data_IF_519433583750
#
_entry.id   IF_519433583750
#
_cell.length_a   1.000
_cell.length_b   1.000
_cell.length_c   1.000
_cell.angle_alpha   90.00
_cell.angle_beta   90.00
_cell.angle_gamma   90.00
#
_symmetry.space_group_name_H-M   'P 1'
#
loop_
_entity.id
_entity.type
_entity.pdbx_description
1 polymer ?
#
# COMPACT_ATOMS: atom_id res chain seq x y z
N UNK A 1 -22.80 14.74 -11.94
CA UNK A 1 -22.16 14.75 -10.35
C UNK A 1 -21.31 13.69 -10.16
N UNK A 2 -19.91 14.00 -10.13
CA UNK A 2 -19.04 12.88 -9.96
C UNK A 2 -19.43 12.70 -8.32
N UNK A 3 -18.51 11.28 -7.74
CA UNK A 3 -18.59 10.56 -6.42
C UNK A 3 -17.04 11.06 -6.39
N UNK A 4 -16.34 11.81 -6.89
CA UNK A 4 -14.63 11.98 -6.51
C UNK A 4 -14.77 11.48 -4.97
N UNK A 5 -15.37 11.79 -4.27
CA UNK A 5 -15.18 11.98 -2.77
C UNK A 5 -15.70 10.88 -2.40
N UNK A 6 -15.92 9.40 -3.04
CA UNK A 6 -16.48 8.00 -2.34
C UNK A 6 -15.26 7.48 -2.02
N UNK A 7 -14.39 7.41 -3.24
CA UNK A 7 -13.07 6.39 -3.42
C UNK A 7 -12.16 7.31 -4.09
N UNK A 8 -10.92 7.15 -3.93
CA UNK A 8 -9.53 7.18 -4.96
C UNK A 8 -9.44 5.81 -4.77
N UNK A 9 -8.33 5.59 -5.91
CA UNK A 9 -7.55 3.85 -6.03
C UNK A 9 -6.42 4.38 -6.67
N UNK A 10 -5.44 2.90 -6.24
CA UNK A 10 -4.32 2.83 -6.90
C UNK A 10 -4.12 1.41 -6.99
N UNK A 11 -2.92 1.54 -7.78
CA UNK A 11 -2.29 0.23 -7.89
C UNK A 11 -1.18 -0.47 -8.30
N UNK A 12 -0.12 -0.87 -7.12
CA UNK A 12 1.08 -0.88 -7.85
C UNK A 12 1.78 -2.42 -7.60
N UNK A 13 2.20 -2.46 -8.55
CA UNK A 13 2.60 -3.76 -8.85
C UNK A 13 4.02 -4.18 -7.72
N UNK A 14 4.25 -5.22 -7.34
CA UNK A 14 4.87 -5.84 -6.50
C UNK A 14 5.72 -7.28 -6.98
N UNK A 15 6.27 -8.17 -5.93
CA UNK A 15 6.14 -9.31 -6.06
C UNK A 15 6.89 -10.22 -4.84
N UNK A 16 6.74 -11.30 -5.01
CA UNK A 16 7.02 -11.98 -3.66
C UNK A 16 7.83 -13.35 -4.16
N UNK A 17 8.35 -14.01 -2.80
CA UNK A 17 8.72 -15.02 -3.19
C UNK A 17 8.60 -16.03 -2.79
N UNK A 18 8.84 -17.34 -3.09
CA UNK A 18 8.05 -18.52 -3.09
C UNK A 18 8.95 -19.28 -3.45
N UNK A 19 9.73 -19.90 -2.19
CA UNK A 19 11.42 -20.77 -2.72
C UNK A 19 12.27 -19.96 -3.87
N UNK A 20 12.61 -20.81 -4.68
CA UNK A 20 13.39 -19.74 -5.42
C UNK A 20 12.48 -19.10 -6.79
N UNK A 21 11.24 -19.18 -6.62
CA UNK A 21 10.67 -18.61 -7.44
C UNK A 21 10.18 -16.98 -7.08
N UNK A 22 9.37 -16.09 -8.07
CA UNK A 22 8.99 -15.13 -7.69
C UNK A 22 7.49 -14.86 -8.20
N UNK A 23 6.85 -14.24 -8.18
CA UNK A 23 5.10 -14.29 -8.27
C UNK A 23 4.92 -12.89 -8.58
N UNK A 24 4.13 -12.54 -9.25
CA UNK A 24 3.47 -11.19 -8.95
C UNK A 24 2.56 -10.93 -7.54
N UNK A 25 2.61 -9.73 -7.34
CA UNK A 25 1.72 -9.35 -6.22
C UNK A 25 1.15 -8.23 -6.88
N UNK A 26 -0.47 -7.84 -6.57
CA UNK A 26 -0.74 -6.36 -6.83
C UNK A 26 -1.08 -5.59 -5.48
N UNK A 27 -0.65 -4.52 -5.19
CA UNK A 27 -0.85 -3.87 -4.28
C UNK A 27 -2.06 -3.06 -4.42
N UNK A 28 -2.72 -3.63 -4.06
CA UNK A 28 -4.38 -2.20 -4.40
C UNK A 28 -4.84 -1.11 -3.35
N UNK A 29 -4.90 -0.58 -3.57
CA UNK A 29 -5.26 0.87 -2.47
C UNK A 29 -6.51 1.80 -2.84
N UNK A 30 -7.47 1.32 -1.65
CA UNK A 30 -8.52 2.62 -1.93
C UNK A 30 -8.74 3.62 -0.85
N UNK A 31 -8.90 4.31 -1.49
CA UNK A 31 -9.29 5.70 0.16
C UNK A 31 -10.42 6.35 -0.59
N UNK A 32 -11.19 6.22 0.76
CA UNK A 32 -12.91 6.27 0.51
C UNK A 32 -13.04 7.20 1.88
N UNK A 33 -14.23 8.06 1.96
CA UNK A 33 -14.96 9.08 2.85
C UNK A 33 -15.25 7.93 4.19
N UNK A 34 -15.14 8.79 5.29
CA UNK A 34 -15.51 8.02 6.40
C UNK A 34 -14.59 8.26 6.96
N UNK A 35 -14.99 7.08 8.56
CA UNK A 35 -14.06 7.03 9.85
C UNK A 35 -12.91 6.77 9.35
N UNK A 36 -11.65 7.44 9.70
CA UNK A 36 -9.95 7.07 9.48
C UNK A 36 -9.64 6.02 9.97
N UNK A 37 -8.98 4.88 8.52
CA UNK A 37 -8.94 3.84 9.35
C UNK A 37 -7.58 3.14 8.52
N UNK A 38 -7.23 2.07 9.01
CA UNK A 38 -5.56 1.95 8.32
C UNK A 38 -5.79 0.56 7.65
N UNK A 39 -6.24 -0.22 6.67
CA UNK A 39 -6.56 -1.74 7.10
C UNK A 39 -5.86 -2.23 5.60
N UNK A 40 -5.11 -3.52 6.37
CA UNK A 40 -4.18 -4.05 5.05
C UNK A 40 -4.61 -5.45 4.56
N UNK A 41 -5.33 -6.06 3.62
CA UNK A 41 -5.35 -7.74 3.68
C UNK A 41 -4.40 -8.26 2.73
N UNK A 42 -4.01 -9.38 3.06
CA UNK A 42 -3.09 -10.25 2.55
C UNK A 42 -2.13 -10.35 2.99
N UNK A 43 -2.06 -9.77 4.62
CA UNK A 43 -1.16 -10.39 5.16
C UNK A 43 -0.83 -10.97 6.21
N UNK A 44 -0.18 -11.80 7.15
CA UNK A 44 -0.46 -12.39 8.30
C UNK A 44 -1.03 -10.94 9.65
N UNK A 45 -1.76 -11.45 10.37
CA UNK A 45 -2.11 -10.28 11.35
C UNK A 45 -0.99 -10.12 11.97
N UNK A 46 0.08 -10.27 12.89
CA UNK A 46 1.29 -10.48 13.10
C UNK A 46 2.14 -9.32 12.40
N UNK A 47 2.12 -8.99 11.24
CA UNK A 47 2.53 -8.59 10.31
C UNK A 47 1.84 -6.93 9.65
N UNK A 48 0.87 -6.72 10.12
CA UNK A 48 0.14 -6.24 9.69
C UNK A 48 -0.04 -4.60 10.58
N UNK A 49 0.35 -4.57 11.88
CA UNK A 49 -0.08 -3.16 12.60
C UNK A 49 2.01 -2.89 12.44
N UNK A 50 2.86 -3.81 12.53
CA UNK A 50 4.52 -3.18 12.29
C UNK A 50 4.73 -2.30 10.21
N UNK A 51 3.50 -2.73 9.53
CA UNK A 51 3.51 -2.42 8.26
C UNK A 51 3.36 -1.17 8.83
N UNK A 52 1.82 -1.08 8.94
CA UNK A 52 0.95 0.31 8.90
C UNK A 52 2.02 1.42 9.96
N UNK A 53 2.11 0.87 10.99
CA UNK A 53 3.43 2.29 11.83
C UNK A 53 4.65 2.03 11.06
N UNK A 54 5.52 1.53 10.18
CA UNK A 54 6.39 1.54 9.57
C UNK A 54 5.95 2.85 7.86
N UNK A 55 4.95 2.25 7.61
CA UNK A 55 4.46 3.17 6.15
C UNK A 55 3.80 4.58 6.83
N UNK A 56 3.29 4.55 7.82
CA UNK A 56 3.00 5.97 8.18
C UNK A 56 3.80 6.77 8.94
N UNK A 57 4.75 6.41 9.32
CA UNK A 57 5.84 6.98 9.85
C UNK A 57 6.46 7.52 8.73
N UNK A 58 7.17 6.36 7.77
CA UNK A 58 7.41 6.73 6.51
C UNK A 58 7.24 7.88 5.70
N UNK A 59 5.23 8.13 5.64
CA UNK A 59 5.70 9.13 4.92
C UNK A 59 5.11 9.76 5.03
N UNK A 60 4.92 9.99 7.05
CA UNK A 60 5.81 11.90 7.72
C UNK A 60 6.95 12.34 7.44
N UNK A 61 7.76 11.42 7.31
CA UNK A 61 9.22 11.65 7.75
C UNK A 61 9.39 12.19 6.37
N UNK A 62 8.85 11.79 5.46
CA UNK A 62 9.21 12.12 4.12
C UNK A 62 8.49 13.48 3.63
N UNK A 63 8.19 13.98 4.45
CA UNK A 63 7.62 15.07 3.89
C UNK A 63 6.12 15.21 3.67
N UNK A 64 5.40 14.13 3.47
CA UNK A 64 3.79 14.16 3.29
C UNK A 64 3.30 14.02 4.16
N UNK A 65 1.90 14.39 3.82
CA UNK A 65 0.55 14.30 4.94
C UNK A 65 0.00 12.65 4.87
N UNK A 66 0.07 12.40 5.89
CA UNK A 66 -0.60 10.96 5.80
C UNK A 66 -2.54 10.93 5.46
N UNK A 67 -2.83 10.47 4.88
CA UNK A 67 -4.14 10.72 4.65
C UNK A 67 -5.12 10.61 5.69
N UNK A 68 -6.01 11.53 6.05
CA UNK A 68 -7.42 11.21 7.00
C UNK A 68 -8.31 10.80 6.49
N UNK A 69 -8.21 9.58 5.85
CA UNK A 69 -9.46 8.48 5.21
C UNK A 69 -9.40 6.88 5.31
N UNK A 70 -10.62 6.60 5.24
CA UNK A 70 -10.57 5.45 5.26
C UNK A 70 -9.58 4.54 4.77
N UNK A 71 -8.02 3.73 4.83
CA UNK A 71 -7.63 3.62 3.50
C UNK A 71 -7.76 1.76 3.61
N UNK A 72 -7.96 0.95 2.64
CA UNK A 72 -7.98 -0.36 2.72
C UNK A 72 -6.96 -0.81 1.81
N UNK A 73 -5.93 -1.56 2.08
CA UNK A 73 -4.71 -1.78 0.74
C UNK A 73 -4.80 -3.94 1.11
N UNK A 74 -5.15 -4.18 -0.41
CA UNK A 74 -5.85 -5.63 -0.79
C UNK A 74 -4.13 -5.71 -1.69
N UNK A 75 -3.78 -7.02 -0.96
CA UNK A 75 -2.48 -7.57 -1.47
C UNK A 75 -3.21 -8.40 -2.17
N UNK A 76 -3.00 -8.38 -3.32
CA UNK A 76 -3.55 -9.96 -4.30
C UNK A 76 -2.75 -10.55 -4.88
N UNK A 77 -2.88 -11.62 -5.12
CA UNK A 77 -3.95 -12.55 -4.83
C UNK A 77 -3.83 -13.03 -3.70
N UNK A 78 -5.27 -13.28 -2.92
CA UNK A 78 -5.33 -13.97 -1.65
C UNK A 78 -4.89 -15.01 -0.87
N UNK A 79 -4.96 -15.95 -2.08
CA UNK A 79 -4.47 -17.11 -1.37
C UNK A 79 -3.54 -17.72 -1.75
N UNK A 80 -2.43 -16.62 -1.65
CA UNK A 80 -1.12 -16.85 -1.94
C UNK A 80 -0.58 -16.37 -0.55
N UNK A 81 0.32 -17.28 0.08
CA UNK A 81 1.14 -16.49 0.76
C UNK A 81 2.12 -15.25 0.91
N UNK A 82 2.15 -14.20 1.38
CA UNK A 82 2.73 -13.29 1.38
C UNK A 82 3.23 -13.32 3.16
N UNK A 83 4.65 -12.35 2.77
CA UNK A 83 5.31 -12.09 4.33
C UNK A 83 6.28 -11.02 3.82
N UNK A 84 6.67 -10.78 5.47
CA UNK A 84 7.48 -9.45 5.37
C UNK A 84 7.64 -8.09 5.05
N UNK A 85 8.21 -7.35 5.17
CA UNK A 85 8.20 -5.98 5.59
C UNK A 85 8.40 -5.63 3.64
N UNK A 86 8.84 -6.07 2.83
CA UNK A 86 9.27 -6.00 1.66
C UNK A 86 7.82 -5.41 0.77
N UNK A 87 6.88 -5.13 1.32
CA UNK A 87 5.72 -4.70 0.73
C UNK A 87 4.90 -2.98 1.30
N UNK A 88 5.94 -2.82 2.39
CA UNK A 88 6.04 -1.48 2.79
C UNK A 88 6.35 -0.34 1.69
N UNK A 89 7.56 -0.26 1.03
CA UNK A 89 7.46 0.39 0.07
C UNK A 89 5.84 0.81 -0.89
N UNK A 90 5.26 -0.68 -1.60
CA UNK A 90 4.13 -0.25 -2.31
C UNK A 90 3.51 0.08 -1.84
N UNK A 91 2.87 -0.59 -0.44
CA UNK A 91 1.67 -0.09 0.23
C UNK A 91 1.63 1.70 0.34
N UNK A 92 2.93 2.20 1.22
CA UNK A 92 3.21 3.54 1.16
C UNK A 92 3.35 4.64 -0.69
N UNK A 93 3.51 3.65 -1.67
CA UNK A 93 3.73 4.33 -3.32
C UNK A 93 2.17 4.71 -3.39
N UNK A 94 1.44 3.62 -3.14
CA UNK A 94 0.13 2.88 -3.80
C UNK A 94 -0.97 4.15 -3.22
N UNK A 95 -0.93 4.39 -1.26
CA UNK A 95 -1.58 5.42 -0.64
C UNK A 95 -1.16 7.10 -1.29
N UNK A 96 -0.25 7.12 -1.64
CA UNK A 96 0.29 8.69 -2.15
C UNK A 96 0.02 9.13 -3.67
N UNK A 97 -0.16 7.41 -4.56
CA UNK A 97 -0.65 7.64 -5.95
C UNK A 97 -2.53 7.74 -5.50
N UNK A 98 -2.56 7.19 -4.98
CA UNK A 98 -4.27 7.40 -4.26
C UNK A 98 -4.53 8.14 -3.62
N UNK A 99 -4.27 8.84 -2.65
CA UNK A 99 -4.76 10.70 -2.47
C UNK A 99 -4.02 11.64 -3.89
N UNK A 100 -3.43 11.47 -4.46
CA UNK A 100 -2.91 12.11 -5.70
C UNK A 100 -1.58 12.92 -5.17
N UNK A 101 -0.48 12.49 -4.94
CA UNK A 101 0.43 13.05 -3.86
C UNK A 101 1.60 12.64 -4.77
N UNK A 102 1.31 11.29 -5.96
CA UNK A 102 2.32 10.65 -7.09
C UNK A 102 1.28 10.76 -8.07
N UNK A 103 1.51 10.92 -8.82
CA UNK A 103 1.38 10.13 -10.57
C UNK A 103 1.41 8.95 -10.52
N UNK A 104 0.26 8.46 -10.67
CA UNK A 104 0.11 6.82 -11.13
C UNK A 104 0.58 5.98 -12.40
N UNK A 105 0.95 6.93 -13.12
CA UNK A 105 1.87 6.46 -14.67
C UNK A 105 3.13 6.14 -14.12
N UNK A 106 3.47 7.30 -13.35
CA UNK A 106 4.97 6.76 -12.91
C UNK A 106 5.68 5.66 -12.61
N UNK A 107 4.59 5.04 -11.69
CA UNK A 107 4.64 3.53 -11.15
C UNK A 107 3.88 2.10 -11.52
N UNK A 108 3.36 2.62 -13.34
CA UNK A 108 2.94 1.45 -13.64
C UNK A 108 3.88 0.78 -14.65
N UNK A 109 4.95 1.01 -14.18
CA UNK A 109 5.40 0.12 -15.66
C UNK A 109 7.12 -0.41 -14.84
N UNK A 110 6.57 -0.32 -13.06
CA UNK A 110 7.50 -0.62 -12.21
C UNK A 110 7.00 -2.08 -11.33
N UNK A 111 8.18 -2.65 -11.26
CA UNK A 111 7.62 -3.89 -9.99
C UNK A 111 8.20 -3.29 -8.50
N UNK A 112 7.66 -2.71 -7.42
CA UNK A 112 8.39 -2.04 -6.34
C UNK A 112 8.52 -2.83 -5.31
N UNK A 113 9.26 -3.18 -4.34
CA UNK A 113 9.29 -3.92 -3.10
C UNK A 113 10.60 -2.54 -2.42
N UNK A 114 10.35 -3.30 -0.85
CA UNK A 114 11.51 -2.44 0.02
C UNK A 114 10.82 -2.51 1.17
N UNK A 115 11.46 -2.44 2.28
CA UNK A 115 10.90 -2.32 3.69
C UNK A 115 11.37 -1.02 4.46
N UNK A 116 10.32 -0.16 4.74
CA UNK A 116 10.67 0.82 5.27
C UNK A 116 10.80 1.14 6.99
N UNK A 117 11.49 2.25 7.13
CA UNK A 117 12.11 2.44 8.55
C UNK A 117 11.18 2.87 9.06
N UNK A 118 11.50 3.10 10.65
CA UNK A 118 10.59 3.92 11.49
C UNK A 118 11.27 5.21 11.90
N UNK A 119 12.29 5.39 11.52
CA UNK A 119 13.45 6.59 11.58
C UNK A 119 13.23 7.71 10.64
#
# INVERSE_FOLDING_TARGET
MRNEALSMLSMIKSSALQGIDSYPVSVEVDLSSGLPSFDIVGLPDSAVKESRERVRTAVKNSGFSFPVKHITVNLAPADTRKEGASFDLPIALGILCACGALQNEAAADYFVTGELSLD
#
